data_IF_629667038714
#
_entry.id   IF_629667038714
#
_cell.length_a   1.000
_cell.length_b   1.000
_cell.length_c   1.000
_cell.angle_alpha   90.00
_cell.angle_beta   90.00
_cell.angle_gamma   90.00
#
_symmetry.space_group_name_H-M   'P 1'
#
loop_
_entity.id
_entity.type
_entity.pdbx_description
1 polymer ?
#
# COMPACT_ATOMS: atom_id res chain seq x y z
N UNK A 1 37.26 -14.80 -13.85
CA UNK A 1 36.22 -14.84 -15.14
C UNK A 1 34.99 -15.28 -14.44
N UNK A 2 33.62 -14.29 -14.35
CA UNK A 2 32.72 -15.31 -13.90
C UNK A 2 31.55 -15.81 -15.12
N UNK A 3 31.23 -16.91 -14.37
CA UNK A 3 30.81 -17.81 -14.78
C UNK A 3 29.34 -17.80 -15.18
N UNK A 4 28.80 -17.65 -16.52
CA UNK A 4 27.84 -17.10 -17.20
C UNK A 4 27.30 -17.77 -16.78
N UNK A 5 26.53 -18.93 -15.65
CA UNK A 5 25.42 -19.68 -15.12
C UNK A 5 25.35 -19.10 -13.74
N UNK A 6 26.63 -18.46 -13.13
CA UNK A 6 26.42 -17.47 -11.84
C UNK A 6 25.75 -16.61 -12.43
N UNK A 7 25.90 -15.53 -13.16
CA UNK A 7 25.15 -14.64 -13.26
C UNK A 7 23.66 -14.45 -13.99
N UNK A 8 23.54 -15.76 -14.62
CA UNK A 8 22.10 -15.86 -14.84
C UNK A 8 21.32 -16.51 -13.70
N UNK A 9 22.15 -16.78 -12.41
CA UNK A 9 21.26 -17.23 -11.34
C UNK A 9 21.43 -16.28 -10.38
N UNK A 10 21.90 -15.21 -10.28
CA UNK A 10 22.10 -14.10 -9.53
C UNK A 10 20.44 -13.29 -10.29
N UNK A 11 21.03 -12.93 -11.49
CA UNK A 11 19.45 -12.23 -11.96
C UNK A 11 18.71 -12.73 -12.28
N UNK A 12 18.61 -14.21 -11.66
CA UNK A 12 17.59 -15.21 -11.72
C UNK A 12 16.82 -14.77 -10.08
N UNK A 13 17.75 -14.98 -9.10
CA UNK A 13 17.47 -14.48 -7.24
C UNK A 13 16.94 -13.11 -7.57
N UNK A 14 17.76 -12.28 -8.27
CA UNK A 14 17.18 -10.83 -7.97
C UNK A 14 15.69 -10.52 -9.01
N UNK A 15 15.64 -11.25 -10.20
CA UNK A 15 14.13 -11.27 -10.33
C UNK A 15 13.25 -11.72 -9.00
N UNK A 16 13.58 -12.72 -8.51
CA UNK A 16 12.53 -12.89 -7.26
C UNK A 16 12.20 -12.25 -6.60
N UNK A 17 12.94 -11.33 -5.96
CA UNK A 17 13.45 -10.50 -4.64
C UNK A 17 12.55 -9.32 -5.30
N UNK A 18 12.29 -8.70 -6.38
CA UNK A 18 11.76 -7.21 -6.76
C UNK A 18 10.95 -7.56 -7.47
N UNK A 19 9.37 -6.68 -7.16
CA UNK A 19 8.20 -7.04 -7.92
C UNK A 19 8.15 -6.07 -8.97
N UNK A 20 7.43 -5.91 -10.13
CA UNK A 20 7.10 -4.86 -10.68
C UNK A 20 5.71 -4.82 -10.79
N UNK A 21 4.78 -5.62 -9.67
CA UNK A 21 3.13 -5.66 -9.26
C UNK A 21 3.09 -5.06 -8.13
N UNK A 22 2.24 -4.42 -7.78
CA UNK A 22 1.59 -3.68 -6.25
C UNK A 22 0.60 -3.79 -5.88
N UNK A 23 -0.35 -4.11 -4.99
CA UNK A 23 -1.43 -3.76 -4.19
C UNK A 23 -1.21 -2.07 -3.38
N UNK A 24 -2.58 -2.07 -4.39
CA UNK A 24 -2.47 -0.17 -3.49
C UNK A 24 -3.97 -0.35 -3.32
N UNK A 25 -4.69 -0.18 -1.97
CA UNK A 25 -6.12 0.23 -1.45
C UNK A 25 -6.34 2.37 -1.62
N UNK A 26 -6.96 2.13 -2.39
CA UNK A 26 -7.79 3.66 -2.49
C UNK A 26 -8.20 4.10 -1.27
N UNK A 27 -8.18 5.34 -0.68
CA UNK A 27 -8.90 5.49 0.32
C UNK A 27 -10.13 6.19 0.12
N UNK A 28 -11.12 5.42 0.92
CA UNK A 28 -12.98 6.04 0.86
C UNK A 28 -12.77 6.63 1.80
N UNK A 29 -12.41 6.91 3.04
CA UNK A 29 -12.48 7.90 4.04
C UNK A 29 -10.88 7.69 4.44
N UNK A 30 -10.47 8.66 4.66
CA UNK A 30 -9.24 9.44 5.42
C UNK A 30 -9.33 10.32 6.17
N UNK A 31 -8.39 9.94 7.74
CA UNK A 31 -8.24 10.76 8.88
C UNK A 31 -7.66 9.43 10.01
N UNK A 32 -8.11 10.27 11.09
CA UNK A 32 -7.46 9.72 11.94
C UNK A 32 -8.36 8.46 12.78
N UNK A 33 -7.65 7.69 13.06
CA UNK A 33 -8.20 6.48 13.74
C UNK A 33 -8.71 6.84 14.82
N UNK A 34 -10.00 7.07 15.28
CA UNK A 34 -10.29 7.08 17.22
C UNK A 34 -9.88 5.87 17.79
N UNK A 35 -9.60 4.92 17.59
CA UNK A 35 -9.64 3.40 18.04
C UNK A 35 -7.88 3.55 18.64
N UNK A 36 -6.72 3.94 17.52
CA UNK A 36 -5.68 4.37 18.03
C UNK A 36 -5.13 5.52 18.36
N UNK A 37 -5.69 6.15 18.88
CA UNK A 37 -5.21 7.77 18.52
C UNK A 37 -4.98 8.09 20.08
N UNK A 38 -4.93 6.82 21.16
CA UNK A 38 -4.53 6.95 22.88
C UNK A 38 -3.44 6.63 22.73
N UNK A 39 -3.28 5.51 21.38
CA UNK A 39 -1.48 4.55 21.85
C UNK A 39 -0.60 5.38 20.82
N UNK A 40 -1.04 6.29 20.02
CA UNK A 40 -0.37 6.33 18.73
C UNK A 40 0.37 8.22 18.87
N UNK A 41 1.04 8.41 19.55
CA UNK A 41 1.34 9.87 19.94
C UNK A 41 1.82 10.72 18.62
N UNK A 42 2.18 9.96 17.56
CA UNK A 42 2.36 10.38 16.31
C UNK A 42 1.15 10.56 15.26
N UNK A 43 -0.05 10.34 15.76
CA UNK A 43 -1.09 10.82 15.12
C UNK A 43 -2.06 11.92 15.93
N UNK A 44 -1.67 12.97 15.43
CA UNK A 44 -3.03 14.28 15.51
C UNK A 44 -4.40 14.14 14.77
N UNK A 45 -5.01 14.51 16.05
CA UNK A 45 -6.38 14.70 15.20
C UNK A 45 -6.66 16.33 15.14
N UNK A 46 -6.76 16.85 14.34
CA UNK A 46 -7.28 18.48 13.96
C UNK A 46 -8.65 18.12 13.91
N UNK A 47 -8.87 18.47 14.48
CA UNK A 47 -10.26 18.73 15.06
C UNK A 47 -11.37 19.33 14.26
N UNK A 48 -10.57 20.37 13.76
CA UNK A 48 -11.04 22.20 13.00
C UNK A 48 -11.06 21.47 11.23
N UNK A 49 -10.57 20.59 10.92
CA UNK A 49 -10.65 19.99 9.50
C UNK A 49 -11.57 19.26 9.11
N UNK A 50 -12.37 19.53 7.85
CA UNK A 50 -13.75 19.19 7.09
C UNK A 50 -13.03 17.67 7.06
N UNK A 51 -13.21 16.36 7.47
CA UNK A 51 -13.12 15.39 7.14
C UNK A 51 -13.66 14.78 5.74
N UNK A 52 -14.05 15.50 4.76
CA UNK A 52 -14.62 15.27 3.40
C UNK A 52 -13.11 15.73 2.73
N UNK A 53 -13.30 16.88 3.43
CA UNK A 53 -11.83 17.41 2.25
C UNK A 53 -10.75 16.98 2.37
N UNK A 54 -10.31 16.37 3.77
CA UNK A 54 -9.00 15.27 3.99
C UNK A 54 -9.27 14.17 2.88
N UNK A 55 -10.06 13.50 3.06
CA UNK A 55 -10.61 12.26 2.08
C UNK A 55 -10.35 12.31 1.17
N UNK A 56 -10.62 13.86 0.14
CA UNK A 56 -11.20 13.90 -0.84
C UNK A 56 -9.20 14.41 -1.26
N UNK A 57 -8.58 15.14 -0.45
CA UNK A 57 -6.90 15.51 -0.87
C UNK A 57 -6.69 14.08 -0.74
N UNK A 58 -6.71 13.16 -0.16
CA UNK A 58 -6.14 11.86 0.13
C UNK A 58 -6.41 10.79 -1.05
N UNK A 59 -7.77 11.04 -1.86
CA UNK A 59 -8.23 10.47 -2.37
C UNK A 59 -6.95 11.22 -4.43
N UNK A 60 -7.01 12.36 -4.33
CA UNK A 60 -6.29 12.94 -5.52
C UNK A 60 -4.83 12.45 -5.24
N UNK A 61 -4.30 12.61 -3.47
CA UNK A 61 -3.03 12.02 -3.78
C UNK A 61 -2.83 10.61 -3.98
N UNK A 62 -3.57 10.01 -3.60
CA UNK A 62 -3.19 8.49 -4.11
C UNK A 62 -3.76 8.49 -5.77
N UNK A 63 -4.25 8.87 -6.26
CA UNK A 63 -4.57 9.30 -7.89
C UNK A 63 -2.86 9.52 -8.16
N UNK A 64 -2.87 10.33 -8.01
CA UNK A 64 -1.39 11.37 -8.39
C UNK A 64 -0.01 10.21 -8.21
N UNK A 65 -0.19 9.47 -7.32
CA UNK A 65 0.97 8.91 -6.53
C UNK A 65 0.59 7.27 -7.78
N UNK A 66 -0.20 6.81 -7.81
CA UNK A 66 -1.03 5.70 -8.93
C UNK A 66 -0.22 5.95 -9.99
N UNK A 67 -0.32 7.15 -10.59
CA UNK A 67 0.21 7.55 -12.27
C UNK A 67 0.99 7.58 -11.84
N UNK A 68 1.67 7.88 -11.61
CA UNK A 68 3.80 8.03 -11.71
C UNK A 68 3.95 6.92 -11.43
N UNK A 69 3.51 5.87 -10.75
CA UNK A 69 4.05 4.33 -10.43
C UNK A 69 3.55 4.03 -11.76
N UNK A 70 2.69 3.96 -12.40
CA UNK A 70 2.57 3.36 -13.83
C UNK A 70 3.39 4.08 -14.80
N UNK A 71 3.14 5.04 -14.75
CA UNK A 71 4.15 5.67 -15.94
C UNK A 71 5.94 5.28 -15.36
N UNK A 72 6.00 4.75 -14.18
CA UNK A 72 7.45 4.35 -14.76
C UNK A 72 7.68 2.96 -14.75
N UNK A 73 6.18 2.29 -15.14
CA UNK A 73 6.37 0.71 -15.25
C UNK A 73 6.48 -0.30 -14.46
N UNK A 74 5.44 0.19 -13.44
CA UNK A 74 5.04 -0.30 -12.48
C UNK A 74 3.59 -0.76 -12.43
N UNK A 75 3.05 -2.30 -12.45
CA UNK A 75 1.74 -2.27 -12.12
C UNK A 75 1.11 -1.83 -11.18
N UNK A 76 -0.06 -1.35 -11.20
CA UNK A 76 -0.58 -1.28 -9.61
C UNK A 76 -2.18 -1.94 -9.72
N UNK A 77 -2.10 -2.56 -8.98
CA UNK A 77 -3.75 -3.50 -8.35
C UNK A 77 -4.10 -2.97 -7.53
N UNK A 78 -5.32 -2.07 -8.27
CA UNK A 78 -6.20 -0.96 -6.78
C UNK A 78 -7.46 -1.96 -6.61
N UNK A 79 -7.26 -1.60 -5.30
CA UNK A 79 -8.57 -1.90 -4.69
C UNK A 79 -9.55 -0.77 -3.87
N UNK A 80 -10.81 -0.65 -3.33
CA UNK A 80 -10.91 0.08 -2.54
C UNK A 80 -11.97 -0.81 -1.44
N UNK A 81 -12.37 -0.02 -0.26
CA UNK A 81 -13.00 -0.84 0.79
C UNK A 81 -14.52 -0.38 0.63
N UNK A 82 -15.68 -1.31 0.70
CA UNK A 82 -16.90 -0.71 0.57
C UNK A 82 -17.36 -0.30 2.49
N UNK A 83 -16.34 -0.47 2.96
CA UNK A 83 -16.86 0.18 4.56
C UNK A 83 -16.36 1.45 4.65
N UNK A 84 -17.10 1.96 5.08
CA UNK A 84 -16.68 3.83 5.36
C UNK A 84 -15.93 3.34 7.84
N UNK A 85 -15.55 2.51 7.76
CA UNK A 85 -15.10 1.82 8.94
C UNK A 85 -13.60 1.65 8.98
N UNK A 86 -12.95 1.40 8.13
CA UNK A 86 -11.73 0.92 8.40
C UNK A 86 -10.33 1.95 7.59
N UNK A 87 -10.53 2.66 8.52
CA UNK A 87 -9.33 3.74 7.74
C UNK A 87 -7.91 3.59 7.31
N UNK A 88 -7.42 2.06 8.59
CA UNK A 88 -6.25 1.34 8.75
C UNK A 88 -6.11 0.41 7.14
N UNK A 89 -7.22 0.51 6.48
CA UNK A 89 -7.56 -0.50 5.55
C UNK A 89 -6.32 -0.40 4.36
N UNK A 90 -6.15 1.43 4.71
CA UNK A 90 -5.01 1.68 3.49
C UNK A 90 -3.27 1.01 3.60
N UNK A 91 -3.32 0.70 4.96
CA UNK A 91 -1.86 -0.12 5.07
C UNK A 91 -1.56 -1.37 4.89
N UNK A 92 -1.95 -1.67 3.73
CA UNK A 92 -2.15 -3.27 3.28
C UNK A 92 -0.92 -4.02 3.88
N UNK A 93 0.00 -3.36 3.90
CA UNK A 93 1.70 -4.48 4.37
C UNK A 93 1.29 -4.87 5.62
N UNK A 94 0.46 -4.32 6.58
CA UNK A 94 -0.10 -4.43 7.69
C UNK A 94 -1.00 -5.71 8.37
N UNK A 95 -1.59 -5.86 6.96
CA UNK A 95 -2.58 -7.04 7.01
C UNK A 95 -2.58 -8.28 6.21
N UNK A 96 -2.03 -8.01 5.24
CA UNK A 96 -1.89 -8.63 3.79
C UNK A 96 -0.41 -9.37 3.29
N UNK A 97 -0.02 -10.04 3.50
CA UNK A 97 1.39 -10.85 2.01
C UNK A 97 1.56 -11.52 0.64
N UNK A 98 1.82 -11.27 0.14
CA UNK A 98 1.96 -11.89 -1.28
C UNK A 98 3.32 -12.66 -1.71
N UNK A 99 2.80 -14.14 -2.01
CA UNK A 99 4.24 -14.55 -2.13
C UNK A 99 4.54 -15.48 -3.62
N UNK A 100 5.58 -15.46 -4.15
CA UNK A 100 5.89 -15.64 -6.03
C UNK A 100 5.28 -17.11 -5.70
N UNK A 101 4.98 -18.22 -4.95
CA UNK A 101 4.01 -19.27 -4.81
C UNK A 101 2.50 -19.23 -5.35
N UNK A 102 2.18 -18.00 -5.13
CA UNK A 102 0.82 -17.69 -4.87
C UNK A 102 0.46 -17.83 -3.79
N UNK A 103 0.57 -17.88 -3.26
CA UNK A 103 -0.10 -17.87 -1.47
C UNK A 103 0.19 -16.60 -1.13
N UNK A 104 -1.54 -16.36 -0.66
CA UNK A 104 -1.25 -15.09 -0.20
C UNK A 104 -1.96 -15.46 1.61
N UNK A 105 -1.03 -13.98 2.42
CA UNK A 105 -1.00 -14.69 4.14
C UNK A 105 -1.87 -13.46 4.38
N UNK A 106 -2.87 -13.56 5.17
CA UNK A 106 -3.61 -12.24 5.91
C UNK A 106 -3.36 -12.66 6.96
N UNK A 107 -2.99 -11.19 7.99
CA UNK A 107 -2.68 -11.07 9.74
C UNK A 107 -3.78 -10.36 10.15
N UNK A 108 -3.64 -10.59 11.62
CA UNK A 108 -5.07 -9.90 12.27
C UNK A 108 -4.33 -8.28 12.46
N UNK A 109 -5.39 -7.21 12.55
CA UNK A 109 -5.06 -6.13 12.76
C UNK A 109 -5.85 -5.90 14.14
#
# INVERSE_FOLDING_TARGET
>A
MLNFNYVIKIYHLMKSSVTNKILMIKPNIFGSNPETLQDNIFQKSNSNIDKKIVSDNARIEFENFVNIIKYNGIDVIEFSTKSNHLPDSIYSNNWISTHPDGTIHLYPM
#
